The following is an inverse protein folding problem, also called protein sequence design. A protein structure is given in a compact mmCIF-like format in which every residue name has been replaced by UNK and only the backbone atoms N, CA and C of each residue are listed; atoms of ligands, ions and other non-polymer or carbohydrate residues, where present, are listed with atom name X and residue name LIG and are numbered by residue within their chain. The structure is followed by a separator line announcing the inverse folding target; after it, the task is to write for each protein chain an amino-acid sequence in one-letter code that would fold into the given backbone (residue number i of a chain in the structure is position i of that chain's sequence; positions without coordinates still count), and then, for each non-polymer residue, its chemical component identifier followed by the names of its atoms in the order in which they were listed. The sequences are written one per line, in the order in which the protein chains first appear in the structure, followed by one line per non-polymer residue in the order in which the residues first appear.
data_IF_254515070981
#
_entry.id   IF_254515070981
#
_cell.length_a   1.000
_cell.length_b   1.000
_cell.length_c   1.000
_cell.angle_alpha   90.00
_cell.angle_beta   90.00
_cell.angle_gamma   90.00
#
_symmetry.space_group_name_H-M   'P 1'
#
loop_
_entity.id
_entity.type
_entity.pdbx_description
1 polymer ?
#
# COMPACT_ATOMS: atom_id res chain seq x y z
N UNK A 1 3.36 4.43 -11.60
CA UNK A 1 3.09 3.22 -11.92
C UNK A 1 1.96 2.64 -12.64
N UNK A 2 1.76 2.08 -13.59
CA UNK A 2 0.78 1.54 -14.37
C UNK A 2 -0.55 1.01 -13.50
N UNK A 3 -1.11 1.72 -13.72
CA UNK A 3 -2.58 0.97 -12.46
C UNK A 3 -2.73 -0.48 -13.00
N UNK A 4 -2.55 -1.04 -14.35
CA UNK A 4 -2.61 -2.27 -14.69
C UNK A 4 -1.62 -3.19 -13.87
N UNK A 5 -0.30 -2.73 -13.91
CA UNK A 5 0.70 -3.27 -13.17
C UNK A 5 0.31 -3.36 -11.78
N UNK A 6 -0.28 -2.09 -11.70
CA UNK A 6 -0.33 -2.07 -9.86
C UNK A 6 -1.51 -3.29 -9.30
N UNK A 7 -2.67 -3.73 -9.52
CA UNK A 7 -3.58 -4.61 -10.15
C UNK A 7 -3.09 -5.69 -9.90
N UNK A 8 -2.46 -5.98 -10.73
CA UNK A 8 -1.41 -7.44 -10.65
C UNK A 8 -0.80 -7.66 -9.54
N UNK A 9 0.25 -6.83 -8.93
CA UNK A 9 0.72 -6.64 -8.02
C UNK A 9 0.61 -6.89 -6.76
N UNK A 10 -0.57 -6.28 -6.46
CA UNK A 10 -1.55 -6.45 -5.12
C UNK A 10 -2.27 -7.33 -5.30
N UNK A 11 -3.13 -7.94 -6.36
CA UNK A 11 -3.83 -9.28 -6.92
C UNK A 11 -2.84 -11.24 -6.27
N UNK A 12 -1.56 -10.18 -6.51
CA UNK A 12 -0.28 -11.60 -6.28
C UNK A 12 -0.39 -11.76 -4.63
N UNK A 13 -0.75 -10.78 -4.02
CA UNK A 13 -0.48 -10.71 -2.41
C UNK A 13 -1.73 -11.55 -1.81
N UNK A 14 -2.69 -11.59 -2.49
CA UNK A 14 -4.14 -12.32 -1.86
C UNK A 14 -4.10 -13.66 -1.42
N UNK A 15 -4.71 -14.21 -0.90
CA UNK A 15 -4.41 -15.65 0.27
C UNK A 15 -3.01 -15.87 0.06
N UNK A 16 -1.95 -15.04 0.47
CA UNK A 16 -0.51 -15.68 0.21
C UNK A 16 -0.35 -15.60 1.78
N UNK A 17 -0.82 -15.08 2.75
CA UNK A 17 -0.31 -14.80 4.19
C UNK A 17 -1.93 -14.81 4.83
N UNK A 18 -1.63 -15.37 6.20
CA UNK A 18 -2.99 -15.01 6.75
C UNK A 18 -3.37 -13.51 7.08
N UNK A 19 -2.40 -12.91 6.78
CA UNK A 19 -2.75 -11.07 7.13
C UNK A 19 -3.84 -10.43 4.99
N UNK A 20 -3.49 -11.57 4.66
CA UNK A 20 -4.41 -11.45 2.96
C UNK A 20 -5.52 -12.27 2.77
N UNK A 21 -5.41 -13.38 3.60
CA UNK A 21 -6.68 -14.76 3.18
C UNK A 21 -7.99 -14.18 3.19
N UNK A 22 -8.53 -14.32 2.15
CA UNK A 22 -10.05 -13.92 2.16
C UNK A 22 -9.94 -12.70 1.30
N UNK A 23 -8.77 -12.18 1.06
CA UNK A 23 -8.76 -10.76 -0.08
C UNK A 23 -9.40 -11.24 -1.24
N UNK A 24 -10.02 -10.34 -1.96
CA UNK A 24 -10.42 -10.24 -3.57
C UNK A 24 -11.21 -9.00 -3.92
N UNK A 25 -10.76 -8.90 -5.31
CA UNK A 25 -11.89 -7.40 -5.37
C UNK A 25 -13.08 -7.51 -5.48
N UNK A 26 -13.96 -8.55 -5.20
CA UNK A 26 -15.58 -8.73 -4.85
C UNK A 26 -15.67 -8.14 -3.35
N UNK A 27 -14.17 -7.99 -2.40
CA UNK A 27 -14.94 -7.12 -0.85
C UNK A 27 -13.93 -5.82 -0.86
N UNK A 28 -13.31 -5.20 -2.08
CA UNK A 28 -12.63 -4.32 -1.60
C UNK A 28 -13.14 -2.82 -1.47
N UNK A 29 -12.89 -2.51 0.00
CA UNK A 29 -13.64 -1.57 0.90
C UNK A 29 -13.54 -2.06 2.17
N UNK A 30 -13.32 -3.54 2.42
CA UNK A 30 -12.91 -4.29 3.58
C UNK A 30 -11.47 -4.36 4.17
N UNK A 31 -11.00 -4.49 2.69
CA UNK A 31 -9.37 -4.09 2.46
C UNK A 31 -8.75 -3.03 1.77
N UNK A 32 -7.81 -1.99 2.10
CA UNK A 32 -7.51 -0.89 1.06
C UNK A 32 -6.22 -1.11 0.50
N UNK A 33 -5.83 -0.65 -0.46
CA UNK A 33 -4.27 -0.57 -0.82
C UNK A 33 -3.56 0.67 0.19
N UNK A 34 -2.30 -0.01 0.97
CA UNK A 34 -1.58 0.57 2.08
C UNK A 34 -0.12 0.93 1.63
N UNK A 35 0.01 2.02 1.80
CA UNK A 35 1.70 2.53 1.78
C UNK A 35 2.89 1.49 2.88
N UNK A 36 3.28 0.98 2.56
CA UNK A 36 4.55 0.03 3.60
C UNK A 36 5.40 0.97 4.36
N UNK A 37 5.77 2.01 3.80
CA UNK A 37 6.37 3.44 4.25
C UNK A 37 5.13 4.63 4.39
N UNK A 38 4.60 4.86 4.99
CA UNK A 38 3.84 6.17 5.06
C UNK A 38 3.97 7.32 4.36
N UNK A 39 3.05 7.57 3.40
CA UNK A 39 3.56 9.16 3.16
C UNK A 39 3.72 10.22 4.05
N UNK A 40 3.65 10.55 5.58
CA UNK A 40 3.56 11.19 6.38
C UNK A 40 5.36 11.24 6.76
N UNK A 41 5.92 9.72 6.52
CA UNK A 41 7.38 9.31 6.80
C UNK A 41 8.11 10.37 5.44
N UNK A 42 7.87 10.21 4.63
CA UNK A 42 8.40 11.01 2.95
C UNK A 42 8.56 12.21 3.50
N UNK A 43 7.17 12.95 3.93
CA UNK A 43 6.97 14.20 4.36
C UNK A 43 7.69 15.00 5.28
N UNK A 44 8.18 14.34 6.13
CA UNK A 44 8.89 14.57 7.46
C UNK A 44 10.18 13.96 7.18
N UNK A 45 10.95 13.39 6.15
CA UNK A 45 12.26 12.74 6.61
C UNK A 45 13.27 13.21 4.70
N UNK A 46 12.09 13.47 4.10
CA UNK A 46 12.60 13.52 3.24
C UNK A 46 12.04 15.19 2.05
N UNK A 47 12.33 15.64 1.68
CA UNK A 47 11.71 16.76 0.29
C UNK A 47 11.09 16.13 -0.50
N UNK A 48 9.63 16.33 -0.48
CA UNK A 48 8.50 15.61 -1.04
C UNK A 48 8.25 16.26 -2.51
N UNK A 49 9.08 17.62 -2.51
CA UNK A 49 9.42 18.22 -4.00
C UNK A 49 10.03 17.62 -4.91
N UNK A 50 11.25 16.82 -4.35
CA UNK A 50 12.20 15.57 -5.47
C UNK A 50 11.03 14.19 -6.18
N UNK A 51 11.23 14.28 -7.00
CA UNK A 51 10.65 13.70 -8.16
C UNK A 51 10.53 12.03 -7.58
N UNK A 52 12.19 12.00 -7.30
CA UNK A 52 12.71 10.41 -7.02
C UNK A 52 11.88 10.07 -5.37
N UNK A 53 11.74 10.78 -4.80
CA UNK A 53 11.05 10.44 -3.05
C UNK A 53 9.68 10.58 -3.60
N UNK A 54 8.95 11.07 -4.40
CA UNK A 54 7.77 10.98 -5.01
C UNK A 54 7.57 9.37 -5.89
N UNK A 55 8.19 9.17 -6.20
CA UNK A 55 8.06 8.06 -7.36
C UNK A 55 8.57 6.78 -6.30
N UNK A 56 9.17 6.93 -5.36
CA UNK A 56 9.45 5.58 -4.32
C UNK A 56 8.31 5.57 -3.40
N UNK A 57 7.83 7.05 -2.49
CA UNK A 57 6.43 6.36 -2.05
C UNK A 57 5.57 6.02 -2.64
N UNK A 58 5.40 6.26 -4.00
CA UNK A 58 4.35 5.99 -4.96
C UNK A 58 4.76 4.50 -5.61
N UNK A 59 5.41 3.84 -5.37
CA UNK A 59 6.66 2.93 -6.15
C UNK A 59 5.27 1.36 -5.86
N UNK A 60 5.22 0.41 -6.46
CA UNK A 60 4.37 -0.74 -6.46
C UNK A 60 5.21 -1.04 -5.41
N UNK A 61 6.25 -0.93 -5.31
CA UNK A 61 7.07 -2.10 -4.32
C UNK A 61 6.77 -1.50 -2.55
N UNK A 62 5.67 -0.07 -2.42
CA UNK A 62 5.88 0.38 -1.26
C UNK A 62 3.88 0.25 -1.41
N UNK A 63 3.31 -0.79 -1.77
CA UNK A 63 1.79 -0.47 -1.98
C UNK A 63 1.70 -2.24 -2.01
N UNK A 64 1.00 -2.64 -0.74
CA UNK A 64 0.24 -3.62 -0.34
C UNK A 64 -1.41 -3.46 0.08
N UNK A 65 -2.39 -4.59 -0.56
CA UNK A 65 -3.94 -5.15 0.37
C UNK A 65 -3.24 -4.68 1.74
N UNK A 66 -4.00 -4.32 2.51
CA UNK A 66 -4.71 -3.98 4.42
C UNK A 66 -5.67 -4.65 4.47
N UNK A 67 -6.31 -5.17 5.40
CA UNK A 67 -7.73 -4.78 5.90
C UNK A 67 -7.52 -3.14 6.42
N UNK A 68 -9.15 -2.93 5.84
CA UNK A 68 -9.38 -1.50 6.64
C UNK A 68 -9.23 -1.59 8.63
N UNK A 69 -9.46 -2.36 9.17
CA UNK A 69 -9.18 -2.67 10.31
C UNK A 69 -7.97 -2.39 11.08
N UNK A 70 -6.92 -2.90 10.43
CA UNK A 70 -5.12 -3.31 10.29
C UNK A 70 -4.89 -1.58 10.05
N UNK A 71 -5.67 -1.46 8.84
CA UNK A 71 -5.05 0.26 8.55
C UNK A 71 -4.78 1.09 9.44
N UNK A 72 -6.72 1.45 9.65
CA UNK A 72 -6.91 1.79 10.60
C UNK A 72 -5.90 1.57 12.06
N UNK A 73 -5.84 1.11 12.45
CA UNK A 73 -4.53 0.53 13.92
C UNK A 73 -3.36 1.10 13.41
N UNK A 74 -2.64 0.72 12.14
CA UNK A 74 -1.61 1.45 11.48
C UNK A 74 -1.52 2.71 11.92
N UNK A 75 -2.32 3.47 11.14
CA UNK A 75 -2.25 4.88 11.07
C UNK A 75 -0.87 5.49 10.20
N UNK A 76 0.42 5.84 10.63
CA UNK A 76 1.13 6.67 10.37
C UNK A 76 2.28 5.63 10.64
N UNK A 77 2.24 4.62 11.16
CA UNK A 77 3.19 3.61 12.23
C UNK A 77 3.89 3.00 10.77
N UNK A 78 5.46 2.58 10.68
CA UNK A 78 5.88 1.66 10.04
C UNK A 78 5.95 0.56 10.29
#
# INVERSE_FOLDING_TARGET
CDGKFLKKHIEKQFNTSQETMGMSWNNYGEWHVDHIIPIDYFLKNHDFNDVEIQKECFNYNNLQPLWALENIKKGSKI
#
